data_IF_253339872822
#
_entry.id   IF_253339872822
#
_cell.length_a   1.000
_cell.length_b   1.000
_cell.length_c   1.000
_cell.angle_alpha   90.00
_cell.angle_beta   90.00
_cell.angle_gamma   90.00
#
_symmetry.space_group_name_H-M   'P 1'
#
loop_
_entity.id
_entity.type
_entity.pdbx_description
1 polymer ?
#
# COMPACT_ATOMS: atom_id res chain seq x y z
N UNK A 1 30.21 -8.06 65.99
CA UNK A 1 30.67 -6.89 65.19
C UNK A 1 31.12 -6.49 64.59
N UNK A 2 31.16 -6.09 63.46
CA UNK A 2 29.86 -5.71 62.57
C UNK A 2 30.00 -6.06 61.19
N UNK A 3 28.89 -6.23 60.76
CA UNK A 3 28.67 -6.47 59.05
C UNK A 3 29.44 -5.53 58.08
N UNK A 4 29.79 -6.32 56.75
CA UNK A 4 29.25 -5.69 55.67
C UNK A 4 29.02 -6.69 54.42
N UNK A 5 28.15 -7.57 54.28
CA UNK A 5 27.59 -7.74 53.11
C UNK A 5 27.35 -6.78 51.84
N UNK A 6 28.15 -6.62 51.02
CA UNK A 6 28.39 -5.50 49.78
C UNK A 6 27.50 -6.59 48.89
N UNK A 7 26.15 -6.70 48.55
CA UNK A 7 25.23 -6.90 47.89
C UNK A 7 25.95 -6.14 46.50
N UNK A 8 26.93 -7.06 45.36
CA UNK A 8 26.63 -6.34 44.18
C UNK A 8 25.24 -7.04 43.37
N UNK A 9 25.21 -5.68 43.40
CA UNK A 9 23.54 -4.88 42.95
C UNK A 9 24.16 -5.02 41.13
N UNK A 10 24.33 -5.86 40.58
CA UNK A 10 24.71 -4.82 39.43
C UNK A 10 23.64 -4.76 39.30
N UNK A 11 23.65 -3.39 38.34
CA UNK A 11 22.46 -2.44 37.99
C UNK A 11 21.74 -2.74 36.75
N UNK A 12 20.51 -3.61 36.64
CA UNK A 12 19.65 -3.58 35.97
C UNK A 12 19.20 -3.22 34.81
N UNK A 13 19.89 -1.76 34.97
CA UNK A 13 19.64 -0.24 34.34
C UNK A 13 19.79 -0.18 32.97
N UNK A 14 20.35 -1.42 32.30
CA UNK A 14 20.50 -1.39 30.78
C UNK A 14 19.52 -1.81 29.63
N UNK A 15 18.37 -1.84 30.80
CA UNK A 15 17.25 -2.33 29.42
C UNK A 15 15.91 -1.55 29.56
N UNK A 16 16.79 -0.48 29.98
CA UNK A 16 15.55 0.80 29.78
C UNK A 16 15.61 1.85 28.54
N UNK A 17 16.99 0.80 27.67
CA UNK A 17 16.18 1.72 26.14
C UNK A 17 14.95 1.45 25.86
N UNK A 18 14.04 2.44 26.20
CA UNK A 18 12.64 2.59 25.42
C UNK A 18 12.86 2.71 23.81
N UNK A 19 12.29 1.38 22.63
CA UNK A 19 12.39 1.22 21.75
C UNK A 19 12.54 2.39 21.53
N UNK A 20 12.70 2.45 20.08
CA UNK A 20 12.87 4.21 19.13
C UNK A 20 11.98 3.37 18.38
N UNK A 21 10.72 4.94 17.76
CA UNK A 21 10.10 4.51 17.05
C UNK A 21 10.80 4.37 15.06
N UNK A 22 10.56 2.86 14.50
CA UNK A 22 10.98 2.43 13.51
C UNK A 22 10.03 2.78 12.07
N UNK A 23 10.44 2.82 11.11
CA UNK A 23 9.82 2.87 10.09
C UNK A 23 10.46 1.59 8.82
N UNK A 24 9.79 0.88 8.34
CA UNK A 24 10.50 -0.01 7.54
C UNK A 24 9.19 0.14 6.21
N UNK A 25 9.64 0.59 5.25
CA UNK A 25 9.05 0.23 4.13
C UNK A 25 9.33 -0.82 2.84
N UNK A 26 7.99 -1.65 2.87
CA UNK A 26 8.52 -3.26 2.28
C UNK A 26 7.32 -2.97 0.81
N UNK A 27 7.86 -3.36 -0.03
CA UNK A 27 7.00 -3.40 -1.52
C UNK A 27 6.51 -4.77 -1.51
N UNK A 28 5.40 -5.43 -1.30
CA UNK A 28 4.96 -6.74 -1.88
C UNK A 28 4.77 -6.87 -3.08
N UNK A 29 5.69 -7.46 -3.90
CA UNK A 29 4.92 -7.82 -5.48
C UNK A 29 4.38 -9.63 -5.30
N UNK A 30 3.62 -9.52 -3.91
CA UNK A 30 2.91 -11.16 -4.07
C UNK A 30 2.19 -10.73 -2.71
N UNK A 31 0.74 -11.55 -3.46
CA UNK A 31 -0.16 -11.92 -2.14
C UNK A 31 -0.57 -13.43 -2.07
N UNK A 32 -0.85 -14.25 -0.81
CA UNK A 32 -1.28 -15.00 -0.91
C UNK A 32 -3.17 -15.30 0.15
N UNK A 33 -4.18 -15.62 -1.10
CA UNK A 33 -5.67 -15.12 -0.88
C UNK A 33 -5.80 -16.54 -0.11
N UNK A 34 -7.16 -16.27 0.77
CA UNK A 34 -7.63 -17.56 1.36
C UNK A 34 -8.75 -17.58 0.19
N UNK A 35 -10.07 -18.76 0.17
CA UNK A 35 -11.39 -18.32 -0.43
C UNK A 35 -11.82 -19.29 -0.60
N UNK A 36 -13.11 -19.46 -1.30
CA UNK A 36 -13.30 -21.04 -1.73
C UNK A 36 -13.97 -20.44 -3.32
N UNK A 37 -13.99 -21.96 -3.89
CA UNK A 37 -15.02 -22.05 -5.17
C UNK A 37 -15.52 -22.92 -5.30
N UNK A 38 -16.89 -22.92 -5.54
CA UNK A 38 -17.97 -23.91 -5.22
C UNK A 38 -17.61 -24.81 -3.97
N UNK A 39 -17.96 -23.72 -3.11
CA UNK A 39 -18.07 -24.18 -1.51
C UNK A 39 -17.27 -25.01 -1.03
N UNK A 40 -15.60 -24.99 -1.87
CA UNK A 40 -14.68 -26.17 -1.52
C UNK A 40 -13.52 -24.73 -1.01
N UNK A 41 -12.93 -24.98 -0.16
CA UNK A 41 -11.50 -24.42 0.17
C UNK A 41 -10.25 -24.15 -0.37
N UNK A 42 -10.43 -23.16 -1.28
CA UNK A 42 -8.84 -23.10 -2.22
C UNK A 42 -7.88 -21.70 -1.44
N UNK A 43 -6.25 -21.83 -1.49
CA UNK A 43 -4.89 -21.05 -1.48
C UNK A 43 -5.07 -20.52 -2.87
N UNK A 44 -4.64 -19.53 -3.33
CA UNK A 44 -4.22 -18.14 -4.14
C UNK A 44 -2.76 -17.97 -3.92
N UNK A 45 -2.00 -17.95 -4.93
CA UNK A 45 -0.47 -17.06 -4.59
C UNK A 45 -0.70 -16.25 -5.57
N UNK A 46 -0.44 -14.92 -5.37
CA UNK A 46 -0.57 -14.26 -7.32
C UNK A 46 0.73 -12.99 -6.84
N UNK A 47 1.46 -13.05 -8.26
CA UNK A 47 2.08 -12.35 -7.81
C UNK A 47 2.39 -11.01 -8.97
N UNK A 48 2.87 -9.84 -8.77
CA UNK A 48 2.94 -8.77 -9.84
C UNK A 48 4.03 -9.29 -10.91
N UNK A 49 3.73 -8.98 -12.29
CA UNK A 49 4.50 -9.60 -13.02
C UNK A 49 4.97 -7.93 -13.77
N UNK A 50 4.26 -7.05 -13.96
CA UNK A 50 4.38 -5.93 -14.94
C UNK A 50 3.64 -5.30 -14.83
N UNK A 51 3.48 -3.78 -15.23
CA UNK A 51 2.30 -2.91 -15.68
C UNK A 51 1.73 -3.35 -17.38
N UNK A 52 0.52 -3.40 -17.79
CA UNK A 52 -0.18 -3.84 -19.01
C UNK A 52 0.31 -2.54 -19.67
N UNK A 53 0.08 -1.52 -19.62
CA UNK A 53 0.99 -0.41 -20.16
C UNK A 53 1.55 1.05 -19.16
N UNK A 54 0.46 2.60 -19.51
CA UNK A 54 1.43 3.16 -18.23
C UNK A 54 0.29 3.39 -17.13
N UNK A 55 -0.27 2.36 -16.93
CA UNK A 55 -1.19 2.53 -15.58
C UNK A 55 -0.87 1.82 -14.57
N UNK A 56 -0.27 1.54 -13.15
CA UNK A 56 -0.33 1.04 -12.32
C UNK A 56 -1.67 0.54 -11.62
N UNK A 57 -2.54 1.07 -12.05
CA UNK A 57 -4.14 0.40 -11.49
C UNK A 57 -4.51 -0.78 -12.19
N UNK A 58 -3.80 -0.73 -13.22
CA UNK A 58 -3.33 -2.07 -14.19
C UNK A 58 -2.26 -2.85 -14.35
N UNK A 59 -2.58 -3.89 -13.83
CA UNK A 59 -1.23 -4.99 -14.63
C UNK A 59 -1.29 -6.45 -14.50
N UNK A 60 -0.20 -7.16 -15.40
CA UNK A 60 -0.27 -8.52 -15.17
C UNK A 60 0.10 -9.00 -13.96
N UNK A 61 -0.94 -10.09 -14.01
CA UNK A 61 -0.25 -10.95 -12.87
C UNK A 61 -0.26 -12.63 -12.91
N UNK A 62 0.64 -13.13 -12.35
CA UNK A 62 1.02 -14.87 -12.56
C UNK A 62 0.99 -15.18 -10.70
N UNK A 63 -0.01 -16.92 -11.26
CA UNK A 63 0.56 -17.06 -9.87
C UNK A 63 -0.04 -18.78 -10.21
N UNK A 64 -0.34 -19.03 -9.04
CA UNK A 64 -1.40 -20.83 -9.10
C UNK A 64 -2.32 -20.68 -8.00
N UNK A 65 -3.35 -21.59 -8.06
CA UNK A 65 -4.05 -21.61 -6.99
C UNK A 65 -4.30 -23.31 -6.79
N UNK A 66 -4.81 -23.88 -5.53
CA UNK A 66 -4.83 -25.09 -5.29
C UNK A 66 -6.67 -24.85 -4.79
N UNK A 67 -6.98 -26.70 -4.61
CA UNK A 67 -7.99 -26.65 -3.28
C UNK A 67 -6.93 -27.14 -2.14
N UNK A 68 -7.50 -27.24 -1.32
CA UNK A 68 -6.59 -27.22 -0.11
C UNK A 68 -6.57 -29.02 0.83
N UNK A 69 -7.36 -29.23 0.01
CA UNK A 69 -7.38 -30.90 0.36
C UNK A 69 -6.52 -31.66 -0.62
N UNK A 70 -6.14 -31.00 -1.63
CA UNK A 70 -5.51 -31.82 -2.55
C UNK A 70 -3.96 -31.06 -3.04
N UNK A 71 -4.24 -29.90 -2.59
CA UNK A 71 -2.77 -29.22 -2.56
C UNK A 71 -2.05 -29.17 -4.10
N UNK A 72 -2.68 -29.51 -5.27
CA UNK A 72 -1.88 -29.79 -6.26
C UNK A 72 -2.30 -28.24 -6.97
N UNK A 73 -1.41 -27.52 -7.12
CA UNK A 73 -1.25 -25.95 -7.86
C UNK A 73 -1.50 -25.95 -9.25
N UNK A 74 -2.80 -25.14 -9.60
CA UNK A 74 -2.69 -24.97 -11.11
C UNK A 74 -2.49 -23.62 -11.09
N UNK A 75 -1.41 -23.69 -12.43
CA UNK A 75 -0.99 -22.41 -12.99
C UNK A 75 -2.18 -20.96 -13.58
N UNK A 76 -1.83 -19.91 -12.87
CA UNK A 76 -2.45 -18.76 -13.14
C UNK A 76 -1.77 -17.39 -14.21
N UNK A 77 -2.49 -17.40 -15.17
CA UNK A 77 -2.00 -15.49 -15.46
C UNK A 77 -3.37 -14.65 -15.39
N UNK A 78 -2.62 -13.65 -15.78
CA UNK A 78 -4.45 -12.69 -15.59
C UNK A 78 -4.08 -10.99 -15.65
N UNK A 79 -5.04 -10.55 -15.15
CA UNK A 79 -4.83 -9.24 -15.09
C UNK A 79 -5.55 -8.69 -13.89
N UNK A 80 -5.13 -7.59 -12.87
CA UNK A 80 -5.61 -6.82 -12.40
C UNK A 80 -6.25 -5.40 -12.61
N UNK A 81 -7.57 -4.98 -12.74
CA UNK A 81 -7.79 -3.77 -13.17
C UNK A 81 -8.60 -3.24 -12.31
N UNK A 82 -8.16 -2.43 -11.45
CA UNK A 82 -9.00 -0.90 -10.40
C UNK A 82 -9.61 -2.09 -9.86
N UNK A 83 -9.01 -3.01 -9.15
CA UNK A 83 -9.26 -3.93 -8.43
C UNK A 83 -10.28 -5.05 -8.94
N UNK A 84 -10.36 -4.87 -9.93
CA UNK A 84 -10.89 -6.32 -10.83
C UNK A 84 -9.93 -7.51 -11.36
N UNK A 85 -9.98 -8.88 -10.75
CA UNK A 85 -9.04 -9.17 -10.51
C UNK A 85 -9.79 -10.78 -11.64
N UNK A 86 -8.61 -10.47 -12.75
CA UNK A 86 -9.27 -11.47 -14.20
C UNK A 86 -8.48 -12.93 -14.34
N UNK A 87 -8.40 -13.83 -14.31
CA UNK A 87 -7.17 -15.41 -13.91
C UNK A 87 -8.27 -16.48 -15.02
N UNK A 88 -6.73 -16.55 -15.36
CA UNK A 88 -7.38 -17.84 -16.46
C UNK A 88 -5.79 -18.92 -16.06
N UNK A 89 -6.51 -20.12 -16.49
CA UNK A 89 -5.70 -21.66 -16.43
C UNK A 89 -5.53 -21.85 -18.16
N UNK A 90 -4.68 -21.82 -19.04
CA UNK A 90 -5.02 -22.92 -19.96
C UNK A 90 -4.17 -24.03 -20.38
N UNK A 91 -3.94 -24.88 -19.17
CA UNK A 91 -4.20 -26.29 -19.29
C UNK A 91 -2.56 -26.38 -20.05
N UNK A 92 -2.16 -27.67 -20.63
CA UNK A 92 -1.08 -27.83 -21.24
C UNK A 92 -0.18 -26.71 -22.12
N UNK A 93 -0.81 -25.37 -22.88
CA UNK A 93 -0.64 -24.42 -22.98
C UNK A 93 -0.51 -23.53 -22.63
N UNK A 94 -0.28 -23.68 -20.63
CA UNK A 94 0.06 -22.52 -20.01
C UNK A 94 1.05 -21.24 -20.50
N UNK A 95 2.13 -21.66 -20.68
CA UNK A 95 3.31 -20.80 -20.63
C UNK A 95 2.97 -20.11 -22.05
N UNK A 96 2.67 -20.51 -23.01
CA UNK A 96 2.38 -20.40 -24.39
C UNK A 96 1.66 -19.27 -24.47
N UNK A 97 0.41 -19.70 -23.92
CA UNK A 97 -0.98 -18.61 -24.02
C UNK A 97 -1.19 -17.61 -23.14
N UNK A 98 0.23 -17.63 -21.78
CA UNK A 98 0.13 -16.31 -20.82
C UNK A 98 0.92 -16.03 -21.45
N UNK A 99 1.70 -15.76 -22.45
CA UNK A 99 2.96 -14.99 -22.99
C UNK A 99 2.09 -14.15 -24.06
N UNK A 100 1.06 -14.94 -25.11
CA UNK A 100 0.13 -14.47 -26.10
C UNK A 100 -0.63 -13.84 -25.82
N UNK A 101 -1.33 -13.75 -24.00
CA UNK A 101 -2.02 -13.00 -23.69
C UNK A 101 -1.61 -11.51 -23.37
N UNK A 102 -0.31 -11.65 -22.50
CA UNK A 102 0.33 -10.62 -22.16
C UNK A 102 1.25 -10.21 -23.25
N UNK A 103 1.40 -10.08 -24.52
CA UNK A 103 1.48 -9.56 -25.91
C UNK A 103 0.78 -8.98 -26.53
N UNK A 104 -0.52 -9.47 -26.29
CA UNK A 104 -1.44 -8.81 -27.07
C UNK A 104 -2.30 -7.67 -26.12
N UNK A 105 -2.36 -7.52 -24.99
CA UNK A 105 -2.81 -6.47 -23.89
C UNK A 105 -1.27 -4.85 -24.08
N UNK A 106 -1.68 -4.60 -24.66
CA UNK A 106 -0.67 -3.29 -24.89
C UNK A 106 -0.95 -1.65 -24.64
N UNK A 107 -2.23 -1.47 -24.59
CA UNK A 107 -3.38 -0.23 -24.07
C UNK A 107 -4.35 -0.58 -23.42
N UNK A 108 -4.86 0.57 -22.19
CA UNK A 108 -5.87 0.44 -21.52
C UNK A 108 -7.61 0.26 -22.10
N UNK A 109 -7.34 0.38 -23.44
CA UNK A 109 -8.71 -0.32 -23.82
C UNK A 109 -8.56 -1.69 -24.13
N UNK A 110 -7.56 -2.20 -24.50
CA UNK A 110 -7.09 -3.95 -24.38
C UNK A 110 -7.00 -4.68 -23.08
N UNK A 111 -6.96 -4.21 -22.05
CA UNK A 111 -6.96 -4.60 -20.76
C UNK A 111 -8.56 -4.19 -20.20
N UNK A 112 -9.26 -3.66 -20.68
CA UNK A 112 -10.88 -3.89 -20.68
C UNK A 112 -11.21 -4.92 -21.28
N UNK A 113 -10.51 -5.50 -22.58
CA UNK A 113 -10.76 -6.61 -23.57
C UNK A 113 -10.60 -7.71 -23.00
N UNK A 114 -9.25 -7.81 -21.79
CA UNK A 114 -8.71 -8.97 -21.26
C UNK A 114 -9.65 -10.42 -21.92
N UNK A 115 -11.00 -10.22 -20.85
CA UNK A 115 -11.41 -11.92 -21.12
C UNK A 115 -11.91 -12.09 -22.95
N UNK A 116 -12.31 -11.41 -23.48
CA UNK A 116 -11.94 -11.67 -25.17
C UNK A 116 -10.94 -12.09 -25.37
N UNK A 117 -10.01 -11.58 -25.12
CA UNK A 117 -8.54 -11.90 -25.41
C UNK A 117 -7.77 -13.23 -25.30
N UNK A 118 -8.74 -13.30 -23.56
CA UNK A 118 -7.94 -14.80 -23.11
C UNK A 118 -9.33 -15.84 -23.37
N UNK A 119 -10.41 -15.86 -24.02
CA UNK A 119 -11.18 -16.77 -24.20
C UNK A 119 -10.87 -17.20 -25.86
N UNK A 120 -9.91 -16.14 -26.81
CA UNK A 120 -9.68 -16.08 -28.25
C UNK A 120 -8.38 -17.52 -27.81
N UNK A 121 -8.24 -17.69 -27.05
CA UNK A 121 -6.87 -18.18 -26.76
C UNK A 121 -7.81 -20.03 -25.74
N UNK A 122 -8.81 -20.13 -25.82
CA UNK A 122 -9.33 -21.26 -25.31
C UNK A 122 -8.97 -21.87 -23.96
N UNK A 123 -9.38 -20.32 -23.01
CA UNK A 123 -8.74 -21.37 -21.52
C UNK A 123 -9.54 -22.78 -20.66
N UNK A 124 -9.12 -23.35 -20.09
CA UNK A 124 -9.20 -24.62 -19.62
C UNK A 124 -10.66 -24.10 -18.11
N UNK A 125 -10.13 -22.85 -18.08
CA UNK A 125 -10.50 -22.25 -16.37
C UNK A 125 -10.08 -21.17 -16.32
N UNK A 126 -11.28 -20.38 -15.75
CA UNK A 126 -11.02 -18.90 -15.25
C UNK A 126 -12.18 -18.69 -13.97
N UNK A 127 -11.30 -17.19 -13.80
CA UNK A 127 -11.30 -17.02 -11.93
C UNK A 127 -12.18 -15.49 -12.72
N UNK A 128 -12.91 -15.01 -12.14
CA UNK A 128 -13.15 -13.36 -12.16
C UNK A 128 -13.36 -12.49 -10.66
N UNK A 129 -12.53 -12.62 -10.25
CA UNK A 129 -13.05 -11.53 -8.75
C UNK A 129 -13.38 -10.02 -9.24
N UNK A 130 -14.71 -9.91 -8.59
CA UNK A 130 -14.85 -8.41 -8.27
C UNK A 130 -13.88 -7.20 -7.69
N UNK A 131 -13.92 -6.09 -8.16
CA UNK A 131 -13.09 -4.93 -6.68
C UNK A 131 -13.77 -4.89 -5.25
N UNK A 132 -12.78 -5.73 -4.16
CA UNK A 132 -13.23 -5.43 -2.62
C UNK A 132 -13.34 -3.88 -2.60
N UNK A 133 -14.23 -4.77 -1.48
CA UNK A 133 -14.72 -3.65 -0.27
C UNK A 133 -13.67 -3.43 0.81
N UNK A 134 -13.21 -2.75 1.02
CA UNK A 134 -11.76 -2.22 2.28
C UNK A 134 -12.52 -2.91 3.79
N UNK A 135 -13.89 -2.13 3.39
CA UNK A 135 -14.96 -2.35 4.86
C UNK A 135 -15.44 -3.79 4.74
N UNK A 136 -15.37 -4.39 3.75
CA UNK A 136 -15.80 -5.64 3.50
C UNK A 136 -14.90 -7.01 3.63
N UNK A 137 -15.49 -8.28 4.38
CA UNK A 137 -14.75 -9.03 4.47
C UNK A 137 -14.46 -10.20 3.55
N UNK A 138 -15.10 -9.86 2.52
CA UNK A 138 -15.74 -10.96 1.16
C UNK A 138 -15.03 -10.26 -0.03
N UNK A 139 -14.45 -10.88 -1.35
CA UNK A 139 -14.23 -10.43 -2.49
C UNK A 139 -15.21 -11.70 -3.07
N UNK A 140 -16.62 -11.02 -3.45
CA UNK A 140 -16.99 -12.43 -4.29
C UNK A 140 -16.57 -12.55 -6.00
N UNK A 141 -16.64 -13.54 -6.59
CA UNK A 141 -16.33 -14.03 -7.79
C UNK A 141 -16.97 -14.80 -8.57
N UNK A 142 -16.88 -15.17 -9.86
CA UNK A 142 -17.06 -16.31 -10.56
C UNK A 142 -16.22 -17.18 -11.14
N UNK A 143 -15.97 -18.59 -11.30
CA UNK A 143 -15.28 -19.43 -11.45
C UNK A 143 -16.18 -20.47 -13.13
N UNK A 144 -14.97 -20.69 -13.97
CA UNK A 144 -16.30 -20.59 -15.26
C UNK A 144 -15.23 -22.09 -15.26
N UNK A 145 -15.92 -22.69 -15.68
CA UNK A 145 -15.32 -24.17 -16.35
C UNK A 145 -16.49 -24.91 -16.90
N UNK A 146 -16.01 -25.54 -18.32
CA UNK A 146 -16.72 -26.45 -19.30
C UNK A 146 -18.40 -26.47 -19.48
N UNK A 147 -18.55 -24.82 -19.67
CA UNK A 147 -19.42 -24.10 -19.84
C UNK A 147 -20.82 -24.05 -18.59
N UNK A 148 -19.97 -24.50 -17.45
CA UNK A 148 -20.41 -24.00 -15.76
C UNK A 148 -19.81 -23.07 -15.03
N UNK A 149 -21.25 -21.98 -14.36
CA UNK A 149 -20.14 -21.21 -13.42
C UNK A 149 -20.78 -21.25 -12.16
N UNK A 150 -19.70 -21.01 -11.19
CA UNK A 150 -19.92 -21.20 -9.85
C UNK A 150 -19.39 -20.00 -9.43
N UNK A 151 -19.76 -20.08 -8.12
CA UNK A 151 -19.40 -18.81 -7.04
C UNK A 151 -17.88 -19.55 -6.89
N UNK A 152 -17.06 -17.96 -7.05
CA UNK A 152 -15.98 -17.82 -5.72
C UNK A 152 -15.30 -17.04 -5.67
N UNK A 153 -15.04 -16.83 -4.00
CA UNK A 153 -14.93 -16.06 -2.67
C UNK A 153 -13.76 -16.23 -2.21
N UNK A 154 -13.17 -14.86 -2.28
CA UNK A 154 -11.90 -14.28 -1.14
C UNK A 154 -12.46 -14.26 0.02
N UNK A 155 -11.45 -14.70 0.96
CA UNK A 155 -11.97 -13.95 2.38
C UNK A 155 -10.99 -12.94 2.96
N UNK A 156 -11.13 -11.85 2.16
CA UNK A 156 -10.50 -10.51 2.31
C UNK A 156 -11.02 -8.95 1.75
N UNK A 157 -11.27 -8.10 2.29
CA UNK A 157 -11.69 -6.98 1.73
C UNK A 157 -11.02 -6.34 0.65
N UNK A 158 -9.43 -6.77 1.29
CA UNK A 158 -8.39 -6.28 0.10
C UNK A 158 -7.82 -6.98 -1.12
N UNK A 159 -8.31 -7.11 -1.82
CA UNK A 159 -7.66 -7.68 -3.20
C UNK A 159 -6.41 -7.20 -4.03
N UNK A 160 -5.63 -5.82 -3.65
CA UNK A 160 -4.24 -5.16 -3.94
C UNK A 160 -3.23 -6.54 -3.99
N UNK A 161 -2.36 -6.23 -5.31
CA UNK A 161 -1.37 -7.77 -5.18
C UNK A 161 -0.21 -7.08 -5.00
N UNK A 162 0.21 -5.81 -5.53
CA UNK A 162 1.15 -4.88 -5.72
C UNK A 162 1.05 -3.76 -4.45
N UNK A 163 1.72 -3.84 -3.24
CA UNK A 163 1.52 -2.73 -2.16
C UNK A 163 2.69 -2.31 -1.59
N UNK A 164 2.73 -1.36 -1.45
CA UNK A 164 3.68 -0.30 -1.04
C UNK A 164 3.32 -0.10 0.67
N UNK A 165 4.04 -0.96 1.25
CA UNK A 165 3.45 -1.09 3.06
C UNK A 165 4.98 -0.76 3.74
N UNK A 166 4.17 -0.06 4.58
CA UNK A 166 5.09 0.95 5.36
C UNK A 166 4.89 0.11 7.07
N UNK A 167 5.42 -0.52 7.65
CA UNK A 167 5.25 -0.54 8.88
C UNK A 167 6.20 -0.05 10.05
N UNK A 168 5.50 0.84 10.76
CA UNK A 168 5.51 1.34 11.97
C UNK A 168 5.98 0.29 13.23
N UNK A 169 7.05 0.56 13.79
CA UNK A 169 7.35 -0.26 14.73
C UNK A 169 7.47 0.47 15.97
N UNK A 170 6.20 0.61 16.62
CA UNK A 170 6.09 1.89 18.00
C UNK A 170 6.64 1.14 18.97
N UNK A 171 6.98 1.70 20.36
CA UNK A 171 7.04 1.41 21.51
C UNK A 171 6.56 0.19 22.01
N UNK A 172 6.95 -1.12 22.85
CA UNK A 172 5.43 -1.81 23.71
C UNK A 172 5.85 -2.94 21.86
N UNK A 173 6.85 -2.92 21.09
CA UNK A 173 6.84 -3.73 20.03
C UNK A 173 5.31 -3.34 19.48
N UNK A 174 4.57 -2.59 19.26
CA UNK A 174 3.34 -2.43 18.62
C UNK A 174 3.81 -2.48 16.96
N UNK A 175 3.34 -3.04 15.95
CA UNK A 175 3.49 -2.83 14.72
C UNK A 175 2.13 -2.50 14.44
N UNK A 176 2.59 -1.51 13.42
CA UNK A 176 1.26 -0.99 12.29
C UNK A 176 1.53 -1.38 11.06
N UNK A 177 0.74 -1.03 10.09
CA UNK A 177 1.43 -0.86 8.71
C UNK A 177 0.22 0.60 8.15
N UNK A 178 1.16 1.41 7.92
CA UNK A 178 0.65 2.80 7.65
C UNK A 178 -0.49 2.36 5.97
N UNK A 179 -0.05 1.54 5.58
CA UNK A 179 -0.75 1.28 3.96
C UNK A 179 -2.10 1.05 4.79
N UNK A 180 -2.59 0.61 5.70
CA UNK A 180 -4.08 0.35 6.15
C UNK A 180 -4.98 1.36 6.40
N UNK A 181 -4.26 2.59 6.66
CA UNK A 181 -5.34 4.03 7.18
C UNK A 181 -4.71 5.25 5.73
N UNK A 182 -3.10 5.06 6.00
CA UNK A 182 -2.57 6.68 4.87
C UNK A 182 -2.71 6.07 3.53
N UNK A 183 -2.52 6.68 2.28
CA UNK A 183 -3.06 6.78 1.14
C UNK A 183 -2.30 5.71 0.91
N UNK A 184 -2.23 4.90 -0.62
CA UNK A 184 -1.79 3.27 -1.22
C UNK A 184 -0.32 3.45 -2.00
N UNK A 185 -0.33 5.10 -2.04
CA UNK A 185 0.87 5.62 -2.65
C UNK A 185 2.43 5.29 -1.85
N UNK A 186 2.97 5.05 -1.01
CA UNK A 186 3.99 4.77 0.02
C UNK A 186 4.80 6.26 -0.57
N UNK A 187 5.80 6.19 -0.38
CA UNK A 187 7.23 7.14 0.03
C UNK A 187 6.94 7.75 1.25
N UNK A 188 6.66 7.08 2.34
CA UNK A 188 6.80 7.73 3.27
C UNK A 188 8.35 7.42 4.34
N UNK A 189 8.90 8.40 4.47
CA UNK A 189 10.23 8.48 5.47
C UNK A 189 9.78 8.87 6.52
N UNK A 190 10.56 8.02 7.82
CA UNK A 190 10.37 8.78 9.26
C UNK A 190 10.90 9.86 9.42
N UNK A 191 10.57 11.14 9.79
CA UNK A 191 11.20 12.53 9.94
C UNK A 191 11.74 12.44 11.75
N UNK A 192 10.48 12.14 12.69
CA UNK A 192 10.72 12.49 14.05
C UNK A 192 9.44 11.56 14.81
N UNK A 193 9.40 11.75 16.01
CA UNK A 193 8.34 11.14 16.59
C UNK A 193 8.30 12.34 18.34
N UNK A 194 7.52 12.45 19.00
CA UNK A 194 7.24 13.02 20.13
C UNK A 194 6.17 12.61 20.62
N UNK A 195 6.52 12.43 22.41
CA UNK A 195 5.75 11.98 23.30
C UNK A 195 5.01 12.89 23.94
N UNK A 196 3.72 13.56 24.30
CA UNK A 196 3.26 14.72 25.35
C UNK A 196 2.24 14.35 26.17
N UNK A 197 2.00 15.47 26.79
CA UNK A 197 0.31 15.04 27.87
C UNK A 197 -0.78 14.92 27.12
N UNK A 198 -0.82 15.11 25.90
CA UNK A 198 -1.75 15.50 24.62
C UNK A 198 -1.82 13.57 24.05
N UNK A 199 -1.08 13.02 24.09
CA UNK A 199 -1.02 11.75 23.50
C UNK A 199 0.81 11.74 22.34
N UNK A 200 0.40 10.92 21.29
CA UNK A 200 1.75 10.76 20.81
C UNK A 200 2.12 11.14 19.12
N UNK A 201 3.16 11.28 18.88
CA UNK A 201 3.21 11.99 17.59
C UNK A 201 4.20 11.54 16.87
N UNK A 202 3.82 11.11 15.29
CA UNK A 202 5.13 10.66 13.77
C UNK A 202 4.76 11.93 13.06
N UNK A 203 5.97 12.67 12.80
CA UNK A 203 6.13 13.33 11.70
C UNK A 203 6.99 12.55 10.70
N UNK A 204 6.01 11.63 9.35
CA UNK A 204 6.07 11.29 8.27
C UNK A 204 6.67 12.67 7.34
N UNK A 205 7.86 12.57 6.32
CA UNK A 205 7.68 13.21 5.30
C UNK A 205 7.38 12.09 3.73
N UNK A 206 6.91 12.88 3.35
CA UNK A 206 6.52 11.93 1.85
C UNK A 206 6.30 12.44 0.38
N UNK A 207 7.12 11.19 -0.28
CA UNK A 207 7.29 11.61 -1.99
C UNK A 207 6.44 10.43 -2.60
N UNK A 208 5.78 10.58 -3.57
CA UNK A 208 5.07 9.52 -4.32
C UNK A 208 4.70 10.81 -5.67
N UNK A 209 4.34 9.52 -6.43
CA UNK A 209 3.37 9.92 -7.91
C UNK A 209 2.59 10.43 -7.61
N UNK A 210 2.14 11.03 -8.47
CA UNK A 210 0.73 12.41 -8.30
C UNK A 210 -0.54 11.80 -9.10
N UNK A 211 -0.12 10.33 -10.04
CA UNK A 211 -0.86 9.42 -10.44
C UNK A 211 -0.27 8.17 -10.42
N UNK A 212 -0.95 7.10 -10.56
CA UNK A 212 -0.63 5.63 -10.96
C UNK A 212 -0.61 5.60 -12.40
N UNK A 213 -1.79 6.09 -13.08
CA UNK A 213 -2.04 6.34 -14.07
C UNK A 213 -0.67 7.62 -15.15
N UNK A 214 0.08 6.95 -15.33
CA UNK A 214 1.08 7.63 -15.92
C UNK A 214 0.69 8.41 -17.08
N UNK A 215 -0.27 7.56 -18.03
CA UNK A 215 -0.49 8.70 -19.00
C UNK A 215 -1.97 9.90 -18.81
N UNK A 216 -2.15 9.86 -17.69
CA UNK A 216 -3.04 10.43 -17.29
C UNK A 216 -2.76 12.04 -16.67
N UNK A 217 -3.82 12.62 -16.38
CA UNK A 217 -3.51 14.38 -15.99
C UNK A 217 -2.04 13.97 -14.58
N UNK A 218 -1.14 14.63 -14.54
CA UNK A 218 0.08 14.31 -13.47
C UNK A 218 0.39 13.35 -13.75
N UNK A 219 0.57 12.16 -14.55
CA UNK A 219 0.84 11.21 -14.57
C UNK A 219 2.39 11.29 -14.73
N UNK A 220 3.54 12.26 -15.56
CA UNK A 220 4.79 12.35 -15.82
C UNK A 220 5.00 13.32 -14.89
N UNK A 221 4.74 14.21 -13.49
CA UNK A 221 4.90 14.72 -12.83
C UNK A 221 6.07 14.91 -11.94
N UNK A 222 6.69 15.83 -11.21
CA UNK A 222 7.66 15.59 -10.10
C UNK A 222 6.72 15.03 -8.78
N UNK A 223 5.48 14.51 -8.78
CA UNK A 223 4.92 13.99 -7.96
C UNK A 223 4.08 14.81 -6.62
N UNK A 224 3.74 13.85 -5.85
CA UNK A 224 3.12 15.05 -4.47
C UNK A 224 4.21 14.47 -2.91
N UNK A 225 4.79 15.68 -2.58
CA UNK A 225 5.48 15.49 -1.60
C UNK A 225 5.25 16.32 -0.51
N UNK A 226 5.22 16.33 1.12
CA UNK A 226 4.95 16.96 2.09
C UNK A 226 4.95 16.27 3.24
N UNK A 227 4.13 16.14 4.17
CA UNK A 227 4.55 15.94 5.55
C UNK A 227 2.85 15.11 6.01
N UNK A 228 3.20 14.43 6.88
CA UNK A 228 2.16 13.44 7.96
C UNK A 228 2.36 13.65 9.19
N UNK A 229 1.45 14.30 9.89
CA UNK A 229 1.31 14.15 11.15
C UNK A 229 0.28 12.83 11.57
N UNK A 230 0.94 11.76 11.98
CA UNK A 230 -0.03 10.83 12.61
C UNK A 230 -0.24 10.86 14.23
N UNK A 231 -1.20 10.89 14.68
CA UNK A 231 -1.60 10.45 16.55
C UNK A 231 -2.12 9.79 16.71
N UNK A 232 -1.82 9.70 18.16
CA UNK A 232 -2.08 8.47 18.56
C UNK A 232 -2.52 8.81 20.52
N UNK A 233 -2.85 7.66 20.91
CA UNK A 233 -3.19 7.84 22.33
C UNK A 233 -1.79 7.75 22.91
N UNK A 234 -1.78 7.99 24.28
CA UNK A 234 -0.75 7.96 25.05
C UNK A 234 0.43 6.68 25.45
N UNK A 235 -0.42 5.66 25.20
CA UNK A 235 -0.39 4.18 24.75
C UNK A 235 0.05 3.39 23.16
N UNK A 236 -0.12 4.50 22.54
CA UNK A 236 0.46 4.14 20.62
C UNK A 236 -0.94 3.52 20.62
N UNK A 237 -1.52 4.12 20.59
CA UNK A 237 -3.44 3.82 20.02
C UNK A 237 -3.20 4.45 18.69
N UNK A 238 -3.35 4.43 17.90
CA UNK A 238 -3.71 5.28 16.04
C UNK A 238 -5.20 6.02 16.91
N UNK A 239 -5.13 6.85 15.79
CA UNK A 239 -6.26 7.93 16.43
C UNK A 239 -6.60 8.05 14.80
N UNK A 240 -5.75 9.29 13.90
CA UNK A 240 -6.04 10.14 12.96
C UNK A 240 -4.26 10.30 12.43
N UNK A 241 -4.41 11.33 11.27
CA UNK A 241 -3.07 11.51 10.30
C UNK A 241 -4.17 12.61 9.82
N UNK A 242 -3.01 13.80 9.89
CA UNK A 242 -3.46 14.78 8.69
C UNK A 242 -2.24 15.07 8.09
N UNK A 243 -2.57 15.44 6.74
CA UNK A 243 -1.23 15.42 5.62
C UNK A 243 -1.18 17.20 4.83
N UNK A 244 -0.36 17.42 4.89
CA UNK A 244 -0.15 18.79 4.69
C UNK A 244 1.21 18.49 3.02
N UNK A 245 0.43 19.20 2.14
CA UNK A 245 1.33 19.11 0.72
C UNK A 245 2.10 20.41 0.70
N UNK A 246 3.52 20.37 0.02
CA UNK A 246 4.57 21.64 -0.29
C UNK A 246 5.11 21.29 -1.65
N UNK A 247 4.71 20.08 -2.19
CA UNK A 247 4.17 20.01 -3.67
C UNK A 247 2.92 19.11 -4.19
N UNK A 248 2.52 19.83 -4.68
CA UNK A 248 1.15 18.71 -5.74
C UNK A 248 0.93 19.12 -6.79
N UNK A 249 0.88 18.15 -8.26
CA UNK A 249 0.79 18.43 -9.41
C UNK A 249 -1.25 18.49 -9.58
N UNK A 250 -1.85 17.63 -9.16
CA UNK A 250 -3.48 18.04 -8.00
C UNK A 250 -3.91 18.91 -8.19
N UNK A 251 -3.11 19.58 -7.38
CA UNK A 251 -3.58 21.18 -6.51
C UNK A 251 -2.91 22.17 -6.95
N UNK A 252 -2.03 22.04 -8.06
CA UNK A 252 -1.52 23.06 -8.92
C UNK A 252 -0.09 23.44 -7.61
N UNK A 253 0.70 22.85 -6.84
CA UNK A 253 1.03 23.77 -5.77
C UNK A 253 2.60 23.50 -6.18
N UNK A 254 3.33 24.60 -6.91
CA UNK A 254 4.34 24.74 -7.63
C UNK A 254 5.39 25.82 -7.16
N UNK A 255 6.64 25.84 -7.09
CA UNK A 255 7.72 26.56 -6.66
C UNK A 255 7.69 27.10 -5.10
N UNK A 256 6.93 26.18 -4.47
CA UNK A 256 6.99 25.92 -2.70
C UNK A 256 8.57 26.71 -1.85
N UNK A 257 8.49 27.69 -1.57
CA UNK A 257 9.74 28.37 -1.24
C UNK A 257 9.85 27.74 0.16
N UNK A 258 10.95 27.12 0.57
CA UNK A 258 11.65 26.34 1.58
C UNK A 258 12.57 27.31 2.60
N UNK A 259 12.53 27.26 3.56
CA UNK A 259 13.23 28.61 4.39
C UNK A 259 13.42 27.32 5.92
N UNK A 260 14.68 27.30 6.22
CA UNK A 260 15.19 26.70 7.39
C UNK A 260 15.72 27.41 8.78
N UNK A 261 14.72 27.18 9.43
CA UNK A 261 15.33 28.11 10.66
C UNK A 261 16.83 27.85 11.05
N UNK A 262 17.94 28.68 11.86
CA UNK A 262 18.75 28.85 12.47
C UNK A 262 18.83 27.68 13.58
N UNK A 263 17.88 27.36 13.85
CA UNK A 263 18.23 26.49 14.90
C UNK A 263 17.91 24.81 14.15
N UNK A 264 17.83 24.45 13.20
CA UNK A 264 17.80 23.21 11.88
C UNK A 264 16.35 22.24 12.47
N UNK A 265 15.56 22.55 14.23
CA UNK A 265 14.59 22.04 14.27
C UNK A 265 13.25 22.07 13.34
N UNK A 266 12.86 23.41 12.99
CA UNK A 266 12.23 24.06 12.15
C UNK A 266 12.28 24.40 11.02
N UNK A 267 11.22 23.79 9.56
CA UNK A 267 11.22 24.05 8.51
C UNK A 267 10.07 25.28 7.83
N UNK A 268 10.29 26.21 7.48
CA UNK A 268 8.78 26.71 6.98
C UNK A 268 8.84 26.83 5.64
N UNK A 269 7.77 26.71 5.42
CA UNK A 269 6.97 26.38 3.27
C UNK A 269 6.10 27.69 3.38
N UNK A 270 6.47 28.55 2.13
CA UNK A 270 5.39 29.39 1.37
C UNK A 270 4.68 28.55 0.76
N UNK A 271 3.43 28.26 0.66
CA UNK A 271 2.85 27.59 -0.54
C UNK A 271 2.18 28.93 -1.67
N UNK A 272 2.17 29.27 -2.18
CA UNK A 272 1.38 30.21 -3.16
C UNK A 272 -0.02 30.44 -3.12
N UNK A 273 -0.60 31.51 -4.00
CA UNK A 273 -2.64 31.03 -3.77
C UNK A 273 -2.39 29.81 -5.07
N UNK A 274 -3.20 28.61 -4.79
CA UNK A 274 -3.25 27.50 -6.06
C UNK A 274 -4.82 28.14 -6.82
N UNK A 275 -5.20 27.21 -7.34
CA UNK A 275 -6.51 27.34 -8.10
C UNK A 275 -7.89 27.00 -7.39
N UNK A 276 -7.44 26.34 -6.31
CA UNK A 276 -8.54 26.13 -5.46
C UNK A 276 -8.20 26.35 -3.60
N UNK A 277 -6.91 27.41 -3.90
CA UNK A 277 -6.70 27.73 -2.34
C UNK A 277 -5.95 29.05 -2.23
N UNK A 278 -6.41 29.96 -1.28
CA UNK A 278 -5.34 31.18 -0.96
C UNK A 278 -3.96 30.68 -0.27
N UNK A 279 -3.02 31.59 -0.54
CA UNK A 279 -1.84 30.92 -0.29
C UNK A 279 -1.52 31.12 1.00
N UNK A 280 -0.82 30.02 1.79
CA UNK A 280 -0.79 29.77 3.16
C UNK A 280 0.82 29.20 3.47
N UNK A 281 1.28 29.35 4.51
CA UNK A 281 2.70 29.45 5.29
C UNK A 281 2.36 27.78 6.11
N UNK A 282 3.18 27.02 5.97
CA UNK A 282 3.43 25.71 6.43
C UNK A 282 5.16 25.42 8.00
N UNK A 283 4.34 25.58 9.02
CA UNK A 283 5.86 25.35 9.74
C UNK A 283 5.86 24.19 10.22
N UNK A 284 7.10 23.36 10.23
CA UNK A 284 7.32 21.86 10.52
C UNK A 284 8.18 21.94 11.63
N UNK A 285 7.84 21.63 12.36
CA UNK A 285 8.53 21.56 13.97
C UNK A 285 8.85 19.85 14.57
N UNK A 286 9.57 19.72 13.65
CA UNK A 286 10.92 18.56 13.77
C UNK A 286 11.24 17.34 15.13
N UNK A 287 11.22 18.85 16.23
CA UNK A 287 11.29 17.94 17.51
C UNK A 287 10.00 17.65 18.47
N UNK A 288 9.04 18.68 18.28
CA UNK A 288 7.36 18.36 18.35
C UNK A 288 6.86 17.32 17.57
N UNK A 289 7.32 16.82 16.26
CA UNK A 289 6.46 16.06 15.08
C UNK A 289 5.46 16.66 14.96
N UNK A 290 5.25 17.56 14.11
CA UNK A 290 3.94 18.55 14.45
C UNK A 290 4.36 19.83 13.26
N UNK A 291 2.97 20.08 12.53
CA UNK A 291 2.86 20.77 11.39
C UNK A 291 1.71 22.05 11.56
N UNK A 292 2.33 23.09 11.49
CA UNK A 292 0.78 23.97 11.96
C UNK A 292 0.93 25.00 10.32
N UNK A 293 -0.52 24.92 10.23
CA UNK A 293 -0.68 26.21 9.10
C UNK A 293 -1.54 27.26 9.24
N UNK A 294 -0.46 28.32 8.66
CA UNK A 294 -1.25 29.72 8.68
C UNK A 294 -1.61 29.92 7.41
N UNK A 295 -2.42 31.23 7.67
CA UNK A 295 -2.80 31.95 6.26
C UNK A 295 -1.55 32.75 6.09
#
# INVERSE_FOLDING_TARGET
MKKLFITLFFPLFALCMGQKVELKTVTDSSQIFKGEIAGMPVTLCLNYTGIADCNLYQYFVDGWYYYDKYQKKIPLTGIYDYGKISLYHFGAKQKQNSKLLKDQITSPQKVEKTNEIAEALTPKEYIVFEPGDLKGNSIEGSFFMNNKTQSAKLFTGNDMIYRYNNYLTLPNNKKINTFDFINKHGGNQLISYASGENGNRILLYFEHSSNFNACGRCGASEGEKGYRVLYFTKDWNYKSYEEFLTESCLENIYDTVATKSKDRNTLQFKINKTSSAPGYSLTVNIKNASVIKSK
#
